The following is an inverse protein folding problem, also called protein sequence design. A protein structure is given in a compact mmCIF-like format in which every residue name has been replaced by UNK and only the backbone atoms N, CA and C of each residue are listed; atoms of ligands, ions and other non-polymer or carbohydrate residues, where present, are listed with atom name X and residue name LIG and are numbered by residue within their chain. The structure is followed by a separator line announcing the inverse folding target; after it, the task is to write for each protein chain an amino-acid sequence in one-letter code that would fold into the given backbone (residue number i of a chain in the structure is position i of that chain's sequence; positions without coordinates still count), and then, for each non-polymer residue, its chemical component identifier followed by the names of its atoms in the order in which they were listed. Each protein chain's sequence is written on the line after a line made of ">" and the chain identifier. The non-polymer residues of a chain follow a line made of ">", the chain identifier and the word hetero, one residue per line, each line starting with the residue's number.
data_IF_434619663097
#
_entry.id   IF_434619663097
#
_cell.length_a   1.000
_cell.length_b   1.000
_cell.length_c   1.000
_cell.angle_alpha   90.00
_cell.angle_beta   90.00
_cell.angle_gamma   90.00
#
_symmetry.space_group_name_H-M   'P 1'
#
loop_
_entity.id
_entity.type
_entity.pdbx_description
1 polymer ?
#
# COMPACT_ATOMS: atom_id res chain seq x y z
N UNK A 1 -62.08 -56.54 18.24
CA UNK A 1 -62.28 -55.17 18.32
C UNK A 1 -61.49 -54.36 19.23
N UNK A 2 -60.24 -54.52 20.07
CA UNK A 2 -59.23 -54.14 20.58
C UNK A 2 -58.33 -53.60 19.67
N UNK A 3 -57.51 -54.33 18.92
CA UNK A 3 -56.54 -53.63 17.72
C UNK A 3 -56.84 -52.61 17.28
N UNK A 4 -58.20 -52.36 16.81
CA UNK A 4 -58.76 -51.00 15.96
C UNK A 4 -58.64 -50.18 17.03
N UNK A 5 -59.03 -50.47 18.09
CA UNK A 5 -59.25 -49.14 19.07
C UNK A 5 -57.97 -48.76 19.91
N UNK A 6 -57.27 -49.53 20.01
CA UNK A 6 -55.10 -49.14 20.20
C UNK A 6 -54.64 -48.91 18.91
N UNK A 7 -54.97 -48.84 17.58
CA UNK A 7 -54.55 -48.47 16.79
C UNK A 7 -55.22 -46.93 16.37
N UNK A 8 -56.51 -46.90 17.11
CA UNK A 8 -57.20 -45.51 17.12
C UNK A 8 -56.42 -44.40 17.84
N UNK A 9 -56.23 -44.87 19.25
CA UNK A 9 -55.66 -44.14 20.38
C UNK A 9 -54.36 -43.53 20.09
N UNK A 10 -53.73 -44.52 19.07
CA UNK A 10 -52.00 -44.30 18.52
C UNK A 10 -52.31 -43.40 17.35
N UNK A 11 -53.37 -43.66 16.74
CA UNK A 11 -53.37 -42.59 15.57
C UNK A 11 -53.96 -41.34 16.44
N UNK A 12 -54.59 -40.98 17.42
CA UNK A 12 -55.20 -39.55 17.81
C UNK A 12 -53.88 -39.15 18.69
N UNK A 13 -53.13 -40.00 19.17
CA UNK A 13 -51.89 -39.54 20.10
C UNK A 13 -50.58 -39.24 19.28
N UNK A 14 -50.53 -39.58 17.83
CA UNK A 14 -49.64 -38.92 16.93
C UNK A 14 -50.00 -37.87 16.54
N UNK A 15 -51.80 -37.69 16.50
CA UNK A 15 -51.98 -36.17 15.93
C UNK A 15 -52.21 -35.19 17.48
N UNK A 16 -51.96 -35.63 18.78
CA UNK A 16 -52.16 -34.24 19.92
C UNK A 16 -50.43 -34.62 19.74
N UNK A 17 -49.87 -35.34 19.23
CA UNK A 17 -48.27 -34.53 19.54
C UNK A 17 -47.55 -33.88 17.95
N UNK A 18 -48.25 -33.63 17.03
CA UNK A 18 -47.74 -32.17 16.23
C UNK A 18 -48.01 -31.39 17.25
N UNK A 19 -46.96 -31.10 17.68
CA UNK A 19 -47.10 -29.60 18.39
C UNK A 19 -47.14 -28.59 17.23
N UNK A 20 -48.31 -27.85 17.48
CA UNK A 20 -48.63 -26.20 16.16
C UNK A 20 -47.11 -25.99 16.76
N UNK A 21 -46.02 -25.93 15.68
CA UNK A 21 -44.96 -25.78 15.06
C UNK A 21 -45.12 -24.47 14.78
N UNK A 22 -45.39 -22.92 15.69
CA UNK A 22 -45.65 -21.40 14.86
C UNK A 22 -44.27 -21.40 14.50
N UNK A 23 -44.49 -20.75 13.08
CA UNK A 23 -43.83 -20.09 12.18
C UNK A 23 -43.95 -18.12 12.05
N UNK A 24 -42.44 -17.68 12.08
CA UNK A 24 -42.88 -16.03 11.97
C UNK A 24 -43.10 -15.97 10.35
N UNK A 25 -43.77 -15.25 10.00
CA UNK A 25 -44.28 -14.36 8.63
C UNK A 25 -43.72 -12.59 8.95
N UNK A 26 -44.29 -12.05 8.18
CA UNK A 26 -44.54 -10.69 7.62
C UNK A 26 -45.58 -10.37 6.80
N UNK A 27 -46.49 -9.49 7.52
CA UNK A 27 -47.44 -8.36 6.81
C UNK A 27 -46.93 -6.93 6.59
N UNK A 28 -47.49 -6.98 5.31
CA UNK A 28 -47.09 -5.25 4.51
C UNK A 28 -45.47 -5.10 4.61
N UNK A 29 -45.01 -5.94 4.20
CA UNK A 29 -43.98 -5.63 3.78
C UNK A 29 -43.37 -5.10 2.80
N UNK A 30 -42.72 -4.06 2.84
CA UNK A 30 -42.55 -2.67 1.61
C UNK A 30 -40.88 -2.87 2.00
N UNK A 31 -40.36 -3.12 0.77
CA UNK A 31 -39.17 -2.79 0.34
C UNK A 31 -38.89 -1.58 -0.76
N UNK A 32 -38.40 -0.92 -0.63
CA UNK A 32 -38.55 0.44 -1.62
C UNK A 32 -36.60 0.47 -1.77
N UNK A 33 -36.43 0.96 -2.81
CA UNK A 33 -35.04 2.09 -3.12
C UNK A 33 -35.34 3.27 -3.55
N UNK A 34 -34.81 4.41 -3.00
CA UNK A 34 -34.64 5.70 -3.49
C UNK A 34 -33.52 6.26 -3.35
N UNK A 35 -33.18 6.87 -4.30
CA UNK A 35 -32.28 8.30 -4.56
C UNK A 35 -32.64 9.05 -3.97
N UNK A 36 -31.19 9.72 -3.34
CA UNK A 36 -31.30 11.01 -2.19
C UNK A 36 -32.09 11.93 -2.65
N UNK A 37 -32.21 12.47 -4.02
CA UNK A 37 -32.88 13.11 -4.65
C UNK A 37 -34.65 13.16 -4.82
N UNK A 38 -35.23 12.01 -4.11
CA UNK A 38 -36.04 11.67 -3.98
C UNK A 38 -36.95 10.59 -5.03
N UNK A 39 -35.93 10.27 -6.21
CA UNK A 39 -36.26 9.12 -7.21
C UNK A 39 -36.18 7.88 -6.76
N UNK A 40 -37.53 7.35 -6.97
CA UNK A 40 -37.80 5.87 -6.35
C UNK A 40 -37.29 5.01 -7.85
N UNK A 41 -36.20 4.22 -7.75
CA UNK A 41 -35.93 3.06 -8.55
C UNK A 41 -36.80 1.78 -8.35
N UNK A 42 -37.06 1.29 -6.92
CA UNK A 42 -37.72 0.23 -6.74
C UNK A 42 -38.73 0.50 -5.45
N UNK A 43 -40.01 -0.21 -5.68
CA UNK A 43 -40.81 0.21 -4.48
C UNK A 43 -41.70 -1.33 -4.63
N UNK A 44 -41.33 -2.12 -3.77
CA UNK A 44 -42.39 -3.06 -4.06
C UNK A 44 -43.08 -3.23 -2.27
N UNK A 45 -44.25 -3.95 -2.58
CA UNK A 45 -44.99 -4.45 -1.23
C UNK A 45 -45.92 -6.10 -0.99
N UNK A 46 -45.19 -6.89 -0.38
CA UNK A 46 -45.75 -8.13 -0.03
C UNK A 46 -46.54 -7.86 1.12
N UNK A 47 -47.84 -8.81 0.74
CA UNK A 47 -48.56 -9.06 2.01
C UNK A 47 -48.42 -10.07 3.12
N UNK A 48 -47.49 -10.79 2.28
CA UNK A 48 -47.36 -12.17 3.01
C UNK A 48 -46.09 -12.58 2.85
N UNK A 49 -44.67 -13.31 3.45
CA UNK A 49 -43.65 -13.79 3.40
C UNK A 49 -43.55 -14.52 1.85
N UNK A 50 -44.86 -15.09 1.98
CA UNK A 50 -44.94 -16.35 0.99
C UNK A 50 -45.60 -15.34 -0.87
N UNK A 51 -45.49 -14.00 -0.64
CA UNK A 51 -46.02 -13.47 -2.07
C UNK A 51 -44.33 -12.81 -2.50
N UNK A 52 -43.14 -13.11 -1.70
CA UNK A 52 -41.79 -13.44 -2.22
C UNK A 52 -41.39 -14.29 -3.37
N UNK A 53 -40.43 -13.54 -4.77
CA UNK A 53 -40.25 -14.84 -5.50
C UNK A 53 -39.26 -15.39 -4.93
N UNK A 54 -39.29 -16.78 -5.27
CA UNK A 54 -37.87 -18.04 -4.47
C UNK A 54 -36.90 -17.55 -5.14
N UNK A 55 -36.81 -16.64 -6.08
CA UNK A 55 -35.31 -16.05 -6.49
C UNK A 55 -35.39 -14.07 -6.40
N UNK A 56 -34.33 -13.70 -5.61
CA UNK A 56 -34.61 -12.23 -5.23
C UNK A 56 -34.13 -11.49 -6.41
N UNK A 57 -34.97 -10.41 -6.61
CA UNK A 57 -34.56 -9.56 -7.91
C UNK A 57 -33.05 -9.04 -7.52
N UNK A 58 -32.70 -9.18 -8.74
CA UNK A 58 -31.17 -8.22 -9.21
C UNK A 58 -31.28 -6.78 -9.37
N UNK A 59 -30.62 -5.56 -8.22
CA UNK A 59 -30.35 -4.21 -8.76
C UNK A 59 -29.02 -3.76 -8.29
N UNK A 60 -28.45 -2.98 -9.17
CA UNK A 60 -27.47 -2.16 -9.24
C UNK A 60 -27.81 -1.00 -8.87
N UNK A 61 -27.16 -0.53 -7.25
CA UNK A 61 -27.39 0.38 -6.39
C UNK A 61 -26.31 1.59 -7.07
N UNK A 62 -26.69 2.64 -6.73
CA UNK A 62 -26.28 3.80 -7.21
C UNK A 62 -25.27 4.84 -5.68
N UNK A 63 -24.51 5.41 -5.62
CA UNK A 63 -23.83 5.95 -4.05
C UNK A 63 -24.59 6.47 -3.58
N UNK A 64 -25.76 7.26 -3.98
CA UNK A 64 -26.82 7.74 -3.59
C UNK A 64 -28.26 7.01 -3.20
N UNK A 65 -28.23 5.74 -3.25
CA UNK A 65 -29.08 5.42 -2.89
C UNK A 65 -29.02 4.68 -1.39
N UNK A 66 -30.72 4.69 -1.20
CA UNK A 66 -31.39 4.51 0.30
C UNK A 66 -32.39 3.61 -0.06
N UNK A 67 -31.75 2.61 0.80
CA UNK A 67 -32.62 1.15 0.49
C UNK A 67 -33.76 1.02 1.97
N UNK A 68 -34.86 1.28 1.72
CA UNK A 68 -35.71 1.05 2.96
C UNK A 68 -36.56 -0.14 3.01
N UNK A 69 -36.79 -0.50 4.11
CA UNK A 69 -37.50 -1.48 4.47
C UNK A 69 -38.51 -1.49 6.03
N UNK A 70 -39.73 -1.44 5.51
CA UNK A 70 -41.09 -1.63 6.43
C UNK A 70 -41.78 -2.95 6.57
N UNK A 71 -41.86 -3.37 8.12
CA UNK A 71 -42.49 -4.28 7.63
C UNK A 71 -43.33 -4.79 9.00
N UNK A 72 -44.57 -5.53 9.61
CA UNK A 72 -45.33 -6.07 10.56
C UNK A 72 -44.72 -7.79 10.81
N UNK A 73 -44.61 -7.64 11.87
CA UNK A 73 -43.76 -9.40 12.66
C UNK A 73 -45.12 -9.92 12.54
N UNK A 74 -45.83 -11.08 12.08
CA UNK A 74 -46.62 -11.97 12.14
C UNK A 74 -46.46 -13.74 12.68
N UNK A 75 -47.14 -14.12 13.24
CA UNK A 75 -47.14 -15.65 13.15
C UNK A 75 -48.13 -16.14 12.29
N UNK A 76 -47.77 -17.73 11.75
CA UNK A 76 -48.33 -18.22 10.48
C UNK A 76 -49.56 -18.51 10.36
N UNK A 77 -50.31 -18.03 11.82
CA UNK A 77 -51.70 -17.93 12.07
C UNK A 77 -52.32 -16.47 11.28
N UNK A 78 -51.52 -15.76 11.22
CA UNK A 78 -52.10 -14.32 10.56
C UNK A 78 -52.05 -13.32 11.84
N UNK A 79 -51.60 -13.75 13.34
CA UNK A 79 -51.86 -13.13 14.17
C UNK A 79 -50.70 -11.93 14.50
N UNK A 80 -50.73 -11.02 14.75
CA UNK A 80 -49.74 -10.22 15.19
C UNK A 80 -48.63 -10.76 15.85
N UNK A 81 -47.30 -10.92 15.73
CA UNK A 81 -46.46 -11.75 16.89
C UNK A 81 -46.03 -10.03 18.17
N UNK A 82 -46.98 -10.44 18.79
CA UNK A 82 -47.16 -9.51 20.38
C UNK A 82 -46.88 -10.33 21.69
N UNK A 83 -46.68 -9.27 22.41
CA UNK A 83 -46.17 -9.80 23.60
C UNK A 83 -45.07 -10.97 23.70
N UNK A 84 -45.51 -12.25 24.08
CA UNK A 84 -44.77 -13.25 23.99
C UNK A 84 -44.40 -13.47 22.97
N UNK A 85 -44.96 -13.82 21.88
CA UNK A 85 -44.60 -13.99 20.67
C UNK A 85 -43.58 -12.98 19.89
N UNK A 86 -43.29 -11.67 20.14
CA UNK A 86 -42.59 -10.83 20.02
C UNK A 86 -40.97 -11.44 19.40
N UNK A 87 -40.71 -11.33 18.25
CA UNK A 87 -39.32 -11.94 17.61
C UNK A 87 -38.28 -11.22 18.75
N UNK A 88 -37.54 -11.89 19.37
CA UNK A 88 -36.43 -11.14 20.22
C UNK A 88 -35.41 -10.99 19.11
N UNK A 89 -34.77 -11.30 18.05
CA UNK A 89 -33.99 -11.46 17.47
C UNK A 89 -34.95 -10.77 15.65
N UNK A 90 -34.59 -9.78 15.67
CA UNK A 90 -35.26 -8.95 13.98
C UNK A 90 -33.32 -8.60 13.33
N UNK A 91 -32.88 -9.06 12.35
CA UNK A 91 -32.16 -8.58 11.74
C UNK A 91 -32.28 -7.97 10.34
N UNK A 92 -31.29 -7.06 9.74
CA UNK A 92 -30.77 -7.09 8.48
C UNK A 92 -29.94 -7.83 8.16
N UNK A 93 -29.60 -8.37 7.36
CA UNK A 93 -28.47 -8.89 6.81
C UNK A 93 -27.92 -8.73 5.43
N UNK A 94 -26.74 -8.30 5.11
CA UNK A 94 -26.58 -8.30 3.63
C UNK A 94 -25.14 -9.02 3.50
N UNK A 95 -24.90 -10.60 3.07
CA UNK A 95 -24.10 -11.25 2.72
C UNK A 95 -23.37 -11.79 1.48
N UNK A 96 -22.77 -12.04 1.71
CA UNK A 96 -22.28 -12.48 0.51
C UNK A 96 -22.62 -14.06 -0.35
N UNK A 97 -22.71 -14.29 -1.25
CA UNK A 97 -23.19 -15.83 -1.72
C UNK A 97 -22.72 -17.26 -0.70
N UNK A 98 -21.12 -17.19 -0.45
CA UNK A 98 -19.97 -17.63 0.54
C UNK A 98 -20.44 -17.55 1.85
N UNK A 99 -21.24 -16.27 2.21
CA UNK A 99 -21.74 -15.39 3.75
C UNK A 99 -20.36 -15.12 4.06
N UNK A 100 -18.79 -14.90 3.56
CA UNK A 100 -17.53 -14.96 3.83
C UNK A 100 -17.65 -13.05 4.23
N UNK A 101 -18.47 -12.47 3.64
CA UNK A 101 -18.59 -11.31 3.44
C UNK A 101 -19.80 -10.48 4.42
N UNK A 102 -20.31 -10.86 5.78
CA UNK A 102 -21.83 -10.31 6.38
C UNK A 102 -21.41 -9.15 7.12
N UNK A 103 -22.66 -7.97 6.75
CA UNK A 103 -22.82 -7.14 7.83
C UNK A 103 -24.73 -7.44 8.19
N UNK A 104 -24.47 -6.99 9.50
CA UNK A 104 -25.50 -7.30 10.65
C UNK A 104 -26.08 -6.13 10.90
N UNK A 105 -27.63 -5.64 10.57
CA UNK A 105 -28.25 -4.77 11.37
C UNK A 105 -29.40 -4.59 12.20
N UNK A 106 -29.41 -4.93 13.38
CA UNK A 106 -30.21 -5.25 14.28
C UNK A 106 -31.29 -4.08 14.10
N UNK A 107 -32.73 -4.91 13.76
CA UNK A 107 -33.80 -4.31 14.54
C UNK A 107 -34.49 -3.90 15.45
N UNK A 108 -35.06 -3.41 16.33
CA UNK A 108 -35.84 -3.08 17.01
C UNK A 108 -37.25 -3.05 16.27
N UNK A 109 -38.07 -4.06 16.89
CA UNK A 109 -39.67 -4.12 16.33
C UNK A 109 -40.67 -3.56 17.57
N UNK A 110 -41.34 -3.44 17.39
CA UNK A 110 -41.78 -2.11 17.87
C UNK A 110 -42.99 -2.61 19.20
N UNK A 111 -43.09 -3.29 20.04
CA UNK A 111 -44.33 -4.27 20.61
C UNK A 111 -45.57 -3.74 21.05
N UNK A 112 -45.77 -2.45 20.70
CA UNK A 112 -47.12 -1.81 20.12
C UNK A 112 -47.63 -2.05 18.99
N UNK A 113 -46.80 -2.33 18.27
CA UNK A 113 -47.44 -2.42 16.79
C UNK A 113 -47.07 -3.23 16.05
N UNK A 114 -46.23 -4.17 16.47
CA UNK A 114 -45.27 -5.41 15.85
C UNK A 114 -44.54 -5.13 14.97
N UNK A 115 -44.35 -3.70 14.54
CA UNK A 115 -43.79 -2.85 13.16
C UNK A 115 -42.46 -2.64 13.30
N UNK A 116 -41.56 -2.94 12.21
CA UNK A 116 -39.99 -2.62 12.47
C UNK A 116 -40.13 -1.48 11.03
N UNK A 117 -39.18 -0.66 11.16
CA UNK A 117 -38.58 0.09 10.16
C UNK A 117 -37.18 0.21 10.23
N UNK A 118 -36.45 0.16 8.94
CA UNK A 118 -35.07 0.61 8.77
C UNK A 118 -35.10 1.02 7.40
N UNK A 119 -33.80 2.45 7.25
CA UNK A 119 -33.51 2.38 6.30
C UNK A 119 -31.31 2.33 6.30
N UNK A 120 -31.30 2.40 4.96
CA UNK A 120 -29.79 2.33 5.01
C UNK A 120 -29.10 2.79 3.53
N UNK A 121 -28.42 4.45 3.58
CA UNK A 121 -27.78 4.64 2.45
C UNK A 121 -26.70 4.27 2.30
N UNK A 122 -26.45 3.75 0.59
CA UNK A 122 -24.91 3.05 0.38
C UNK A 122 -23.61 3.90 1.01
N UNK A 123 -23.91 5.41 0.45
CA UNK A 123 -22.87 5.96 1.26
C UNK A 123 -22.12 5.96 2.23
N UNK A 124 -23.44 5.47 3.52
CA UNK A 124 -22.75 5.19 4.63
C UNK A 124 -22.67 4.12 5.04
N UNK A 125 -22.62 3.05 4.39
CA UNK A 125 -21.91 1.76 4.60
C UNK A 125 -20.66 1.43 5.39
N UNK A 126 -20.54 0.69 6.20
CA UNK A 126 -19.40 0.36 7.07
C UNK A 126 -18.11 0.38 6.16
N UNK A 127 -16.81 0.80 6.80
CA UNK A 127 -15.76 0.86 5.81
C UNK A 127 -14.95 -0.48 5.58
N UNK A 128 -15.39 -1.24 6.41
CA UNK A 128 -14.83 -3.00 6.01
C UNK A 128 -15.84 -3.44 5.08
N UNK A 129 -17.22 -2.72 5.17
CA UNK A 129 -18.00 -3.63 4.18
C UNK A 129 -17.57 -3.03 2.72
N UNK A 130 -17.25 -1.79 2.86
CA UNK A 130 -17.18 -1.16 1.33
C UNK A 130 -15.54 -1.54 0.99
N UNK A 131 -15.07 -2.02 2.04
CA UNK A 131 -13.84 -3.20 1.11
C UNK A 131 -13.79 -3.75 0.63
N UNK A 132 -14.60 -5.14 1.17
CA UNK A 132 -15.24 -6.23 1.22
C UNK A 132 -16.00 -6.39 -0.24
N UNK A 133 -16.73 -5.82 -0.45
CA UNK A 133 -17.53 -4.95 -1.83
C UNK A 133 -16.29 -5.03 -2.62
N UNK A 134 -15.15 -3.99 -2.89
CA UNK A 134 -14.32 -3.62 -3.66
C UNK A 134 -13.68 -5.27 -4.21
N UNK A 135 -12.88 -5.70 -2.96
CA UNK A 135 -12.46 -6.97 -3.40
C UNK A 135 -13.10 -8.10 -3.86
N UNK A 136 -14.61 -7.92 -4.02
CA UNK A 136 -15.49 -8.71 -4.51
C UNK A 136 -15.87 -8.13 -6.14
N UNK A 137 -15.31 -6.80 -6.29
CA UNK A 137 -15.59 -6.71 -7.71
C UNK A 137 -17.26 -6.12 -7.99
N UNK A 138 -17.25 -5.64 -9.56
CA UNK A 138 -18.77 -5.15 -10.01
C UNK A 138 -19.69 -6.10 -9.84
N UNK A 139 -19.48 -7.47 -10.52
CA UNK A 139 -20.99 -7.95 -11.27
C UNK A 139 -21.06 -9.21 -10.06
N UNK A 140 -20.36 -8.84 -8.23
CA UNK A 140 -20.94 -9.92 -7.43
C UNK A 140 -21.86 -9.09 -6.95
N UNK A 141 -23.32 -9.95 -6.64
CA UNK A 141 -24.48 -9.80 -5.72
C UNK A 141 -24.30 -9.80 -4.67
N UNK A 142 -24.66 -9.25 -3.64
CA UNK A 142 -24.96 -9.24 -2.36
C UNK A 142 -26.10 -9.28 -1.84
N UNK A 143 -26.54 -10.43 -1.23
CA UNK A 143 -27.65 -10.95 -0.62
C UNK A 143 -28.29 -10.07 0.28
N UNK A 144 -29.19 -9.36 0.25
CA UNK A 144 -30.24 -8.73 1.38
C UNK A 144 -31.20 -9.35 2.00
N UNK A 145 -31.12 -9.95 3.49
CA UNK A 145 -32.13 -10.77 3.98
C UNK A 145 -32.70 -10.47 5.09
N UNK A 146 -33.70 -10.37 5.65
CA UNK A 146 -34.64 -10.33 6.77
C UNK A 146 -34.64 -11.49 7.12
N UNK A 147 -34.17 -11.76 8.78
CA UNK A 147 -34.10 -12.84 9.55
C UNK A 147 -34.75 -12.36 11.00
N UNK A 148 -36.01 -13.22 11.48
CA UNK A 148 -36.94 -13.21 12.65
C UNK A 148 -36.61 -14.11 13.37
N UNK A 149 -36.24 -14.08 14.47
CA UNK A 149 -36.42 -15.11 15.14
C UNK A 149 -36.17 -15.19 17.00
N UNK A 150 -37.03 -15.80 17.28
CA UNK A 150 -37.10 -15.76 18.64
C UNK A 150 -36.67 -17.03 19.86
N UNK A 151 -36.43 -16.92 20.98
CA UNK A 151 -35.93 -17.58 21.87
C UNK A 151 -37.22 -18.36 22.33
N UNK A 152 -37.23 -19.66 22.16
CA UNK A 152 -38.77 -20.53 22.74
C UNK A 152 -38.29 -19.99 24.38
N UNK A 153 -39.41 -19.64 24.93
CA UNK A 153 -39.84 -19.36 26.20
C UNK A 153 -40.06 -20.68 27.39
N UNK A 154 -40.98 -21.56 26.41
CA UNK A 154 -40.79 -22.67 27.13
C UNK A 154 -40.47 -24.10 26.47
N UNK A 155 -39.85 -25.05 26.58
CA UNK A 155 -39.46 -26.36 26.18
C UNK A 155 -40.55 -27.07 24.98
N UNK A 156 -41.69 -26.61 25.42
CA UNK A 156 -42.82 -27.13 25.00
C UNK A 156 -43.24 -26.31 23.43
N UNK A 157 -42.86 -24.83 23.47
CA UNK A 157 -43.36 -23.62 22.39
C UNK A 157 -41.99 -23.66 21.47
N UNK A 158 -41.72 -24.67 20.14
CA UNK A 158 -40.73 -23.98 19.42
C UNK A 158 -41.38 -23.14 17.93
N UNK A 159 -40.56 -21.90 17.89
CA UNK A 159 -41.38 -20.74 17.39
C UNK A 159 -39.94 -20.79 15.91
N UNK A 160 -40.75 -21.51 14.62
CA UNK A 160 -39.45 -21.64 13.30
C UNK A 160 -39.37 -20.50 13.40
N UNK A 161 -37.88 -19.78 12.98
CA UNK A 161 -37.51 -18.68 12.45
C UNK A 161 -37.40 -18.17 10.87
N UNK A 162 -37.59 -17.24 10.84
CA UNK A 162 -38.27 -16.55 9.66
C UNK A 162 -37.18 -16.44 9.12
N UNK A 163 -36.42 -17.19 7.63
CA UNK A 163 -34.99 -16.08 7.05
C UNK A 163 -36.02 -15.99 5.43
N UNK A 164 -35.76 -14.49 4.94
CA UNK A 164 -36.59 -14.14 3.78
C UNK A 164 -35.38 -12.89 2.63
N UNK A 165 -34.63 -13.74 1.59
CA UNK A 165 -33.93 -13.05 1.04
C UNK A 165 -34.78 -12.27 0.04
N UNK A 166 -34.72 -10.80 0.14
CA UNK A 166 -35.13 -9.95 0.12
C UNK A 166 -34.83 -8.99 -1.70
N UNK A 167 -33.50 -9.07 -1.70
CA UNK A 167 -33.21 -8.45 -2.59
C UNK A 167 -31.54 -8.50 -2.72
N UNK A 168 -31.38 -9.12 -4.13
CA UNK A 168 -29.80 -9.10 -4.56
C UNK A 168 -29.13 -7.48 -5.23
N UNK A 169 -27.97 -7.27 -4.55
CA UNK A 169 -27.80 -5.95 -4.62
C UNK A 169 -26.06 -5.85 -5.32
N UNK A 170 -26.66 -4.91 -6.20
CA UNK A 170 -24.76 -5.05 -7.07
C UNK A 170 -24.56 -3.72 -7.43
N UNK A 171 -23.08 -3.45 -7.38
CA UNK A 171 -22.27 -2.48 -6.96
C UNK A 171 -21.56 -2.05 -8.28
N UNK A 172 -21.73 -0.49 -8.92
CA UNK A 172 -20.99 -0.51 -10.36
C UNK A 172 -19.68 -0.24 -10.05
N UNK A 173 -18.95 -0.20 -10.93
CA UNK A 173 -17.30 -0.27 -10.70
C UNK A 173 -16.96 1.27 -10.80
N UNK A 174 -17.99 2.61 -11.23
CA UNK A 174 -17.67 3.52 -10.93
C UNK A 174 -18.01 4.15 -9.05
N UNK A 175 -18.80 3.41 -8.55
CA UNK A 175 -18.83 3.51 -6.95
C UNK A 175 -17.43 3.07 -6.27
N UNK A 176 -17.57 1.48 -6.65
CA UNK A 176 -16.23 1.05 -6.45
C UNK A 176 -15.04 1.54 -6.41
N UNK A 177 -14.76 2.30 -7.40
CA UNK A 177 -13.24 3.17 -7.63
C UNK A 177 -13.65 4.23 -6.15
N UNK A 178 -14.56 4.97 -5.93
CA UNK A 178 -14.87 6.07 -4.77
C UNK A 178 -14.42 5.10 -3.49
N UNK A 179 -15.05 4.19 -3.15
CA UNK A 179 -14.74 3.14 -2.09
C UNK A 179 -13.08 3.04 -1.84
N UNK A 180 -12.71 2.28 -3.23
CA UNK A 180 -11.41 2.37 -2.76
C UNK A 180 -10.07 3.30 -2.90
N UNK A 181 -10.51 4.86 -2.91
CA UNK A 181 -10.13 6.13 -2.78
C UNK A 181 -9.93 6.43 -1.02
N UNK A 182 -11.04 6.01 -0.54
CA UNK A 182 -10.95 5.98 1.06
C UNK A 182 -10.60 5.32 1.56
N UNK A 183 -9.50 4.47 1.35
CA UNK A 183 -8.08 3.90 1.77
C UNK A 183 -7.51 4.67 3.28
N UNK A 184 -8.14 5.39 4.22
CA UNK A 184 -7.77 5.81 5.90
C UNK A 184 -7.50 4.67 6.47
N UNK A 185 -6.40 4.76 6.88
CA UNK A 185 -5.51 3.86 7.98
C UNK A 185 -7.03 3.90 9.19
N UNK A 186 -7.69 2.80 9.39
CA UNK A 186 -8.76 2.80 10.52
C UNK A 186 -7.59 3.78 12.14
N UNK A 187 -8.56 4.38 12.58
CA UNK A 187 -7.59 4.82 13.92
C UNK A 187 -6.45 3.64 14.88
N UNK A 188 -7.22 2.58 15.30
CA UNK A 188 -7.20 0.88 15.38
C UNK A 188 -6.25 0.25 14.64
N UNK A 189 -6.18 0.35 13.37
CA UNK A 189 -4.99 -0.14 12.65
C UNK A 189 -3.60 1.07 12.89
N UNK A 190 -3.68 2.05 13.11
CA UNK A 190 -2.92 3.12 12.90
C UNK A 190 -2.48 2.54 14.85
N UNK A 191 -3.24 2.58 15.92
CA UNK A 191 -2.81 2.32 17.05
C UNK A 191 -2.04 0.99 17.50
N UNK A 192 -2.64 0.12 16.57
CA UNK A 192 -2.06 -1.48 15.92
C UNK A 192 -0.52 -1.44 16.18
N UNK A 193 -0.51 -0.23 14.63
CA UNK A 193 0.88 -0.24 13.98
C UNK A 193 1.34 0.55 15.07
N UNK A 194 1.20 1.42 15.88
CA UNK A 194 1.78 2.50 16.94
C UNK A 194 2.67 1.32 18.20
N UNK A 195 1.26 0.44 18.51
CA UNK A 195 1.72 -0.29 19.56
C UNK A 195 2.59 -1.89 19.30
N UNK A 196 2.89 -1.73 17.79
CA UNK A 196 3.67 -2.48 16.97
C UNK A 196 3.22 -4.31 17.01
N UNK A 197 2.04 -4.22 16.52
CA UNK A 197 1.35 -5.57 16.70
C UNK A 197 1.39 -6.07 14.78
N UNK A 198 2.44 -4.66 14.17
CA UNK A 198 2.54 -5.33 12.82
C UNK A 198 3.73 -4.96 12.44
N UNK A 199 4.17 -6.01 11.45
CA UNK A 199 5.65 -6.14 11.26
C UNK A 199 6.37 -4.64 10.76
N UNK A 200 7.57 -4.35 11.38
CA UNK A 200 8.08 -2.98 11.06
C UNK A 200 8.46 -3.54 9.38
N UNK A 201 8.56 -1.79 8.57
CA UNK A 201 9.49 -2.21 7.26
C UNK A 201 10.88 -2.09 7.67
N UNK A 202 11.51 -3.08 6.71
CA UNK A 202 12.66 -3.51 6.88
C UNK A 202 13.23 -2.08 6.45
N UNK A 203 14.47 -1.33 7.24
CA UNK A 203 15.35 -0.57 7.02
C UNK A 203 16.64 -0.59 6.59
N UNK A 204 16.98 -0.36 5.30
CA UNK A 204 17.71 -0.63 4.72
C UNK A 204 19.18 0.34 4.92
N UNK A 205 20.36 -0.12 5.70
CA UNK A 205 21.02 1.35 5.61
C UNK A 205 21.69 1.53 4.37
N UNK A 206 21.31 3.28 3.34
CA UNK A 206 22.13 2.98 2.48
C UNK A 206 23.58 3.89 2.39
N UNK A 207 24.40 3.17 1.99
CA UNK A 207 25.69 3.71 2.13
C UNK A 207 25.62 4.99 0.65
N UNK A 208 26.24 5.98 0.93
CA UNK A 208 26.88 7.28 -0.20
C UNK A 208 27.65 6.25 -0.70
N UNK A 209 27.70 7.45 -1.95
CA UNK A 209 27.82 6.98 -3.12
C UNK A 209 29.48 7.15 -3.25
N UNK A 210 30.12 6.05 -3.74
CA UNK A 210 31.89 6.13 -3.66
C UNK A 210 32.13 7.42 -4.86
N UNK A 211 33.06 8.15 -4.46
CA UNK A 211 33.70 9.33 -5.39
C UNK A 211 33.81 8.92 -6.91
N UNK A 212 34.90 7.72 -6.68
CA UNK A 212 35.03 7.50 -8.13
C UNK A 212 33.90 6.76 -9.17
N UNK A 213 32.69 6.64 -8.73
CA UNK A 213 31.00 6.00 -9.57
C UNK A 213 30.96 7.59 -9.79
N UNK A 214 31.13 8.64 -9.48
CA UNK A 214 30.63 10.23 -10.27
C UNK A 214 31.64 10.73 -10.96
N UNK A 215 32.91 9.61 -10.93
CA UNK A 215 34.26 10.22 -11.81
C UNK A 215 33.54 9.94 -13.48
N UNK A 216 34.38 11.15 -14.11
CA UNK A 216 34.20 11.17 -15.59
C UNK A 216 34.79 9.95 -16.00
N UNK A 217 34.28 9.26 -17.41
CA UNK A 217 35.19 8.57 -18.10
C UNK A 217 36.93 8.41 -18.17
N UNK A 218 37.57 7.48 -17.74
CA UNK A 218 39.04 7.42 -17.66
C UNK A 218 39.25 8.20 -19.18
N UNK A 219 38.87 7.58 -20.31
CA UNK A 219 39.62 8.35 -21.38
C UNK A 219 39.57 9.65 -21.55
N UNK A 220 38.13 10.47 -20.89
CA UNK A 220 38.65 11.47 -21.10
C UNK A 220 39.40 12.41 -20.17
N UNK A 221 39.67 11.82 -18.86
CA UNK A 221 40.66 12.39 -17.79
C UNK A 221 41.90 12.26 -18.43
N UNK A 222 42.13 10.83 -19.11
CA UNK A 222 43.86 10.81 -19.75
C UNK A 222 44.11 12.15 -20.84
N UNK A 223 42.92 12.28 -21.93
CA UNK A 223 42.47 13.21 -22.89
C UNK A 223 43.09 14.63 -22.01
N UNK A 224 42.51 15.05 -21.46
CA UNK A 224 42.64 16.37 -20.59
C UNK A 224 44.05 16.34 -19.99
N UNK A 225 44.77 15.23 -19.21
CA UNK A 225 46.08 15.38 -18.49
C UNK A 225 46.99 15.65 -19.86
N UNK A 226 46.73 15.06 -21.13
CA UNK A 226 47.92 14.68 -21.89
C UNK A 226 47.41 16.55 -22.55
N UNK A 227 46.50 17.24 -22.42
CA UNK A 227 46.83 18.47 -23.49
C UNK A 227 47.65 19.08 -22.19
N UNK A 228 46.94 19.02 -20.97
CA UNK A 228 47.46 20.11 -19.90
C UNK A 228 48.95 20.13 -19.86
N UNK A 229 49.85 18.34 -20.10
CA UNK A 229 51.00 18.48 -19.86
C UNK A 229 51.30 18.63 -21.49
N UNK A 230 50.92 18.23 -22.31
CA UNK A 230 51.96 18.75 -24.00
C UNK A 230 51.76 19.89 -24.13
N UNK A 231 50.37 20.61 -24.58
CA UNK A 231 50.43 21.65 -24.72
C UNK A 231 51.18 22.87 -24.46
N UNK A 232 51.05 23.29 -22.92
CA UNK A 232 52.28 24.49 -22.93
C UNK A 232 53.28 23.87 -22.69
N UNK A 233 53.84 23.02 -22.64
CA UNK A 233 55.59 22.73 -22.95
C UNK A 233 55.51 23.01 -24.41
N UNK A 234 54.85 22.04 -25.71
CA UNK A 234 54.81 22.18 -26.35
C UNK A 234 55.05 23.44 -27.39
N UNK A 235 54.50 24.45 -26.68
CA UNK A 235 54.21 25.74 -27.25
C UNK A 235 55.81 26.68 -26.56
N UNK A 236 55.91 26.11 -24.97
CA UNK A 236 57.79 27.15 -24.44
C UNK A 236 58.84 26.46 -25.55
N UNK A 237 58.61 24.90 -26.30
CA UNK A 237 59.84 24.45 -26.98
C UNK A 237 59.77 25.44 -28.33
N UNK A 238 58.27 25.59 -29.30
CA UNK A 238 58.19 25.78 -30.35
C UNK A 238 58.47 27.70 -30.20
N UNK A 239 58.45 28.43 -28.66
CA UNK A 239 58.88 29.70 -28.93
C UNK A 239 60.26 29.76 -28.47
N UNK A 240 61.32 28.71 -27.71
CA UNK A 240 62.70 28.41 -27.52
C UNK A 240 63.33 27.98 -29.03
N UNK A 241 62.52 27.58 -30.12
CA UNK A 241 63.58 26.86 -31.35
C UNK A 241 64.50 27.88 -32.15
N UNK A 242 64.03 29.22 -32.09
CA UNK A 242 65.23 30.10 -32.70
C UNK A 242 66.66 30.09 -31.75
N UNK A 243 66.49 29.89 -30.48
CA UNK A 243 67.57 29.82 -29.99
C UNK A 243 68.34 28.77 -29.64
N UNK A 244 67.90 27.29 -29.85
CA UNK A 244 68.77 26.12 -30.02
C UNK A 244 69.43 26.12 -31.33
N UNK A 245 69.38 27.40 -32.44
CA UNK A 245 70.78 27.18 -33.35
C UNK A 245 71.91 27.73 -32.94
N UNK A 246 71.90 28.23 -32.04
CA UNK A 246 73.40 28.59 -31.06
C UNK A 246 73.73 27.15 -30.18
N UNK A 247 75.06 26.96 -31.00
CA UNK A 247 75.67 26.01 -30.44
C UNK A 247 76.46 26.34 -29.29
N UNK A 248 75.60 26.03 -28.05
CA UNK A 248 76.61 26.45 -26.73
C UNK A 248 77.14 25.26 -25.89
N UNK A 249 78.78 25.84 -26.10
CA UNK A 249 79.02 24.77 -24.87
C UNK A 249 79.21 25.28 -23.70
N UNK A 250 78.97 23.40 -22.86
CA UNK A 250 78.42 23.69 -21.90
C UNK A 250 79.70 23.47 -20.72
N UNK A 251 80.46 24.36 -19.97
CA UNK A 251 81.38 24.22 -19.03
C UNK A 251 80.95 23.16 -17.64
N UNK A 252 82.04 22.45 -17.39
CA UNK A 252 81.65 21.31 -16.52
C UNK A 252 81.24 21.27 -15.25
N UNK A 253 81.72 22.58 -14.90
CA UNK A 253 80.79 23.12 -13.61
C UNK A 253 79.60 23.19 -13.85
N UNK A 254 79.08 24.15 -14.90
CA UNK A 254 77.96 24.21 -15.18
C UNK A 254 76.81 22.84 -15.75
N UNK A 255 77.45 22.06 -15.95
CA UNK A 255 77.12 20.33 -16.34
C UNK A 255 76.98 19.83 -15.02
N UNK A 256 78.14 19.83 -13.82
CA UNK A 256 77.27 19.60 -12.60
C UNK A 256 76.58 19.86 -11.81
N UNK A 257 76.18 21.13 -11.77
CA UNK A 257 74.84 22.21 -11.18
C UNK A 257 73.89 21.51 -11.56
N UNK A 258 73.69 21.39 -13.22
CA UNK A 258 72.68 20.94 -13.98
C UNK A 258 72.01 19.18 -13.56
N UNK A 259 73.23 18.45 -13.59
CA UNK A 259 72.73 17.20 -12.94
C UNK A 259 72.56 16.88 -11.61
N UNK A 260 72.61 18.24 -10.36
CA UNK A 260 72.08 18.10 -9.15
C UNK A 260 70.98 18.61 -9.33
N UNK A 261 70.34 19.76 -10.27
CA UNK A 261 68.72 20.36 -10.19
C UNK A 261 68.52 18.79 -10.78
N UNK A 262 68.73 17.99 -11.70
CA UNK A 262 68.02 16.84 -12.44
C UNK A 262 68.09 16.29 -11.32
N UNK A 263 68.99 15.26 -10.05
CA UNK A 263 68.94 14.70 -9.08
C UNK A 263 67.80 15.07 -8.33
N UNK A 264 67.82 16.10 -7.86
CA UNK A 264 66.85 16.80 -7.00
C UNK A 264 65.19 16.59 -7.38
N UNK A 265 64.75 16.89 -9.00
CA UNK A 265 63.99 16.43 -9.85
C UNK A 265 63.25 15.08 -10.10
N UNK A 266 64.41 14.58 -9.62
CA UNK A 266 64.21 12.89 -9.96
C UNK A 266 63.37 12.81 -8.19
N UNK A 267 64.24 13.35 -7.53
CA UNK A 267 63.87 13.21 -5.82
C UNK A 267 62.63 13.44 -5.53
N UNK A 268 62.18 14.94 -6.36
CA UNK A 268 60.76 15.00 -6.08
C UNK A 268 59.76 14.16 -6.57
N UNK A 269 59.96 13.78 -7.62
CA UNK A 269 59.07 12.75 -8.45
C UNK A 269 59.50 11.22 -8.00
N UNK A 270 60.10 10.68 -7.26
CA UNK A 270 60.38 9.82 -6.39
C UNK A 270 59.43 9.82 -5.00
N UNK A 271 59.50 10.62 -4.07
CA UNK A 271 58.92 11.23 -3.21
C UNK A 271 56.90 11.07 -3.30
N UNK A 272 56.68 11.97 -4.37
CA UNK A 272 55.39 11.47 -5.20
C UNK A 272 54.97 10.44 -5.31
N UNK A 273 55.53 9.04 -5.69
CA UNK A 273 55.62 8.26 -5.97
C UNK A 273 55.69 7.38 -4.69
N UNK A 274 55.81 7.60 -3.30
CA UNK A 274 55.82 7.47 -2.41
C UNK A 274 56.82 6.41 -1.97
N UNK A 275 58.15 7.42 -1.99
CA UNK A 275 59.48 7.72 -1.29
C UNK A 275 59.38 8.07 -0.02
N UNK A 276 59.72 7.64 1.06
CA UNK A 276 59.53 8.21 2.05
C UNK A 276 60.33 9.83 2.38
N UNK A 277 59.89 10.45 2.97
CA UNK A 277 60.78 11.30 3.51
C UNK A 277 61.79 11.49 4.30
N UNK A 278 62.06 10.56 4.92
CA UNK A 278 63.48 10.34 5.01
C UNK A 278 64.80 10.06 4.77
N UNK A 279 64.20 9.50 3.58
CA UNK A 279 65.06 8.51 2.36
C UNK A 279 65.37 10.07 1.42
N UNK A 280 64.48 11.01 1.01
CA UNK A 280 64.39 12.38 -0.04
C UNK A 280 64.91 13.02 0.77
N UNK A 281 65.20 13.32 1.74
CA UNK A 281 65.94 15.18 2.15
C UNK A 281 67.03 15.06 2.57
N UNK A 282 67.41 13.95 3.23
CA UNK A 282 69.25 13.56 3.41
C UNK A 282 69.57 13.73 1.86
N UNK A 283 69.20 13.11 0.81
CA UNK A 283 69.65 13.07 -0.32
C UNK A 283 69.84 14.15 -1.31
N UNK A 284 68.60 14.72 -0.57
CA UNK A 284 67.96 16.05 -1.18
C UNK A 284 69.32 17.66 -0.81
N UNK A 285 69.13 17.14 0.12
CA UNK A 285 70.16 18.13 0.95
C UNK A 285 71.50 17.51 0.94
N UNK A 286 72.19 16.68 0.71
CA UNK A 286 73.60 16.31 0.29
C UNK A 286 73.44 16.71 -1.12
N UNK A 287 72.54 16.11 -2.25
CA UNK A 287 72.42 16.81 -3.44
C UNK A 287 72.44 18.66 -3.92
N UNK A 288 72.08 19.35 -2.71
CA UNK A 288 72.15 20.66 -2.40
C UNK A 288 73.65 21.20 -2.00
N UNK A 289 74.04 20.83 -1.05
CA UNK A 289 75.87 20.95 -0.70
C UNK A 289 76.55 20.61 -1.89
N UNK A 290 76.39 19.59 -2.70
CA UNK A 290 77.45 19.36 -4.00
C UNK A 290 76.99 20.40 -4.89
N UNK A 291 75.57 21.14 -5.43
CA UNK A 291 74.97 21.91 -6.30
C UNK A 291 75.54 23.47 -6.01
N UNK A 292 75.58 23.65 -4.38
CA UNK A 292 75.78 25.09 -3.62
C UNK A 292 77.29 25.29 -4.00
N UNK A 293 78.22 24.00 -3.79
CA UNK A 293 79.79 24.08 -3.79
C UNK A 293 80.47 24.01 -5.23
N UNK A 294 79.74 23.43 -6.20
CA UNK A 294 79.76 23.19 -7.76
C UNK A 294 79.52 24.30 -8.49
N UNK A 295 78.24 24.98 -7.67
CA UNK A 295 77.36 26.40 -8.32
C UNK A 295 77.95 27.19 -8.80
N UNK A 296 78.65 27.65 -7.33
CA UNK A 296 79.86 28.97 -7.09
C UNK A 296 80.49 29.01 -8.29
N UNK A 297 81.09 27.80 -8.64
CA UNK A 297 82.44 27.81 -9.65
C UNK A 297 81.47 27.74 -11.07
N UNK A 298 80.28 27.67 -11.56
CA UNK A 298 79.75 27.40 -12.86
C UNK A 298 78.73 29.36 -12.51
N UNK A 299 78.38 29.80 -11.84
CA UNK A 299 77.85 31.17 -11.73
C UNK A 299 78.66 32.20 -11.66
N UNK A 300 80.01 31.66 -11.55
CA UNK A 300 81.70 32.82 -11.25
C UNK A 300 81.97 32.99 -12.60
N UNK A 301 81.55 32.04 -13.50
CA UNK A 301 82.00 31.66 -15.06
C UNK A 301 80.76 32.30 -15.86
N UNK A 302 80.88 33.94 -16.47
CA UNK A 302 80.17 34.61 -17.40
C UNK A 302 80.41 33.22 -18.21
N UNK A 303 78.32 33.21 -18.48
CA UNK A 303 77.79 32.72 -19.72
C UNK A 303 77.80 33.50 -21.30
N UNK A 304 78.92 34.21 -20.91
CA UNK A 304 78.84 35.17 -22.32
C UNK A 304 80.79 35.00 -22.44
N UNK A 305 81.22 33.58 -23.19
CA UNK A 305 81.98 33.84 -24.12
C UNK A 305 81.27 34.05 -25.59
N UNK A 306 80.83 35.35 -25.86
CA UNK A 306 80.57 35.26 -27.43
C UNK A 306 82.05 34.76 -28.46
N UNK A 307 82.47 33.54 -28.86
CA UNK A 307 83.64 33.53 -29.69
C UNK A 307 83.42 34.54 -30.79
N UNK A 308 84.79 35.42 -30.81
CA UNK A 308 85.48 35.97 -31.56
C UNK A 308 86.12 35.43 -32.09
#
# INVERSE_FOLDING_TARGET
>A
MMLVAHSLWLLCAVMAMSAAALSYDTKDLRLSVTSFDGGSRLKKSFASARDLPAEPETLTMEPDDVIKLAFFASLSSGEKATGEFLPHQAWVVMDDEDASRTSIWPLQVRGSSSSASWSMRVDRLSPNLKRKMVEAGPNHPFRLTLILASFAKDPRSTIDPLTLPLLDVQFSQSMLSRFESQKLPSARYEAELADGFHPQPFHQHTFQVEPWQTMPPKAVSLGSALVVLVAPWSILLALWRPLFSKTVSLSRSASALLACVWFIEVLAFLHWVSVPVWVVFPAAGAALVAAMLGGRSALSQSWIRTSA
#
